data_IF_079448584496
#
_entry.id   IF_079448584496
#
_cell.length_a   1.000
_cell.length_b   1.000
_cell.length_c   1.000
_cell.angle_alpha   90.00
_cell.angle_beta   90.00
_cell.angle_gamma   90.00
#
_symmetry.space_group_name_H-M   'P 1'
#
loop_
_entity.id
_entity.type
_entity.pdbx_description
1 polymer ?
#
# COMPACT_ATOMS: atom_id res chain seq x y z
N UNK A 1 -23.52 38.10 9.89
CA UNK A 1 -23.67 37.08 9.28
C UNK A 1 -22.18 36.35 9.64
N UNK A 2 -22.99 35.28 10.99
CA UNK A 2 -21.81 34.27 11.17
C UNK A 2 -21.81 32.77 10.35
N UNK A 3 -20.55 32.87 10.43
CA UNK A 3 -19.86 31.72 9.18
C UNK A 3 -20.06 30.58 10.25
N UNK A 4 -20.28 29.39 9.40
CA UNK A 4 -20.61 28.24 9.97
C UNK A 4 -19.55 27.57 10.57
N UNK A 5 -18.24 28.22 10.32
CA UNK A 5 -16.86 27.85 11.03
C UNK A 5 -17.21 28.48 12.69
N UNK A 6 -17.90 29.70 12.38
CA UNK A 6 -17.70 30.35 14.32
C UNK A 6 -19.01 29.64 15.37
N UNK A 7 -20.05 29.22 14.60
CA UNK A 7 -20.96 27.88 15.35
C UNK A 7 -20.50 27.21 15.51
N UNK A 8 -19.32 26.22 15.09
CA UNK A 8 -18.75 25.26 15.14
C UNK A 8 -17.90 25.67 16.45
N UNK A 9 -16.92 26.45 16.16
CA UNK A 9 -16.14 26.68 17.24
C UNK A 9 -16.54 26.91 18.07
N UNK A 10 -17.98 27.78 18.68
CA UNK A 10 -18.63 28.09 19.65
C UNK A 10 -19.42 26.12 20.42
N UNK A 11 -19.20 25.51 19.85
CA UNK A 11 -19.96 24.13 19.85
C UNK A 11 -18.62 23.00 20.39
N UNK A 12 -17.18 23.26 20.68
CA UNK A 12 -16.23 22.85 20.43
C UNK A 12 -15.51 22.74 21.71
N UNK A 13 -16.28 23.84 22.52
CA UNK A 13 -16.05 24.23 23.70
C UNK A 13 -16.81 23.36 24.86
N UNK A 14 -17.65 22.52 24.23
CA UNK A 14 -18.61 21.69 25.15
C UNK A 14 -17.81 20.66 25.07
N UNK A 15 -17.34 20.01 23.40
CA UNK A 15 -17.55 18.72 23.14
C UNK A 15 -16.57 18.29 23.45
N UNK A 16 -17.03 16.62 23.78
CA UNK A 16 -15.79 15.52 24.39
C UNK A 16 -14.96 15.38 23.94
N UNK A 17 -14.53 15.90 22.95
CA UNK A 17 -13.02 15.85 22.18
C UNK A 17 -12.39 16.86 22.62
N UNK A 18 -13.07 17.72 23.44
CA UNK A 18 -11.75 18.70 24.44
C UNK A 18 -10.87 18.42 25.44
N UNK A 19 -11.61 17.49 26.22
CA UNK A 19 -10.97 16.20 27.40
C UNK A 19 -9.97 15.50 26.81
N UNK A 20 -9.46 15.30 25.25
CA UNK A 20 -8.36 14.62 24.70
C UNK A 20 -7.01 15.14 24.64
N UNK A 21 -6.42 14.88 24.84
CA UNK A 21 -5.01 15.20 24.79
C UNK A 21 -4.65 15.01 23.11
N UNK A 22 -3.38 15.90 23.23
CA UNK A 22 -2.84 15.91 21.45
C UNK A 22 -3.16 14.44 20.26
N UNK A 23 -2.02 13.41 21.87
CA UNK A 23 -1.55 12.74 21.09
C UNK A 23 -3.20 11.69 20.97
N UNK A 24 -4.05 11.70 21.56
CA UNK A 24 -5.36 11.04 21.38
C UNK A 24 -6.15 11.19 19.91
N UNK A 25 -6.14 13.06 20.03
CA UNK A 25 -6.85 13.16 18.50
C UNK A 25 -5.71 13.05 17.38
N UNK A 26 -4.48 12.83 17.53
CA UNK A 26 -4.11 12.50 16.64
C UNK A 26 -3.72 10.85 15.89
N UNK A 27 -3.96 10.06 17.09
CA UNK A 27 -4.45 9.04 16.83
C UNK A 27 -5.77 8.78 16.26
N UNK A 28 -7.23 9.68 16.51
CA UNK A 28 -8.34 9.75 15.92
C UNK A 28 -8.46 10.30 14.52
N UNK A 29 -7.08 11.31 14.27
CA UNK A 29 -7.20 11.57 12.70
C UNK A 29 -6.36 10.51 12.35
N UNK A 30 -5.68 9.64 12.15
CA UNK A 30 -4.71 8.94 11.69
C UNK A 30 -5.67 7.51 11.67
N UNK A 31 -6.52 7.29 12.28
CA UNK A 31 -7.74 6.24 12.04
C UNK A 31 -8.26 6.51 11.03
N UNK A 32 -8.61 7.75 10.84
CA UNK A 32 -10.04 8.10 9.82
C UNK A 32 -9.39 8.61 8.88
N UNK A 33 -7.55 9.00 8.54
CA UNK A 33 -6.95 9.14 7.35
C UNK A 33 -6.96 10.37 7.06
N UNK A 34 -6.45 11.27 7.94
CA UNK A 34 -6.75 12.73 7.92
C UNK A 34 -5.90 13.30 8.63
N UNK A 35 -5.28 14.66 8.16
CA UNK A 35 -4.12 15.22 8.45
C UNK A 35 -3.62 15.59 10.21
N UNK A 36 -2.60 15.00 10.38
CA UNK A 36 -2.03 15.54 11.62
C UNK A 36 -1.70 16.62 12.21
N UNK A 37 -1.64 17.53 10.97
CA UNK A 37 -0.69 19.17 11.25
C UNK A 37 -1.72 20.13 11.70
N UNK A 38 -1.19 20.96 12.31
CA UNK A 38 -1.68 22.29 13.19
C UNK A 38 -1.91 22.13 15.09
N UNK A 39 -2.52 23.05 15.56
CA UNK A 39 -2.79 23.28 17.03
C UNK A 39 -4.19 22.20 17.18
N UNK A 40 -3.97 22.31 18.71
CA UNK A 40 -5.21 20.83 19.28
C UNK A 40 -5.86 21.53 18.68
N UNK A 41 -7.01 22.93 18.41
CA UNK A 41 -7.91 23.29 17.79
C UNK A 41 -8.15 22.66 16.71
N UNK A 42 -7.11 23.04 15.88
CA UNK A 42 -7.41 22.67 13.98
C UNK A 42 -7.71 20.94 14.08
N UNK A 43 -7.25 20.39 15.11
CA UNK A 43 -7.37 18.91 14.65
C UNK A 43 -8.49 18.33 15.28
N UNK A 44 -9.24 19.29 16.34
CA UNK A 44 -10.93 19.26 16.75
C UNK A 44 -11.78 19.13 15.66
N UNK A 45 -11.06 20.69 15.23
CA UNK A 45 -11.89 20.91 13.83
C UNK A 45 -12.23 19.96 12.95
N UNK A 46 -11.25 19.41 12.70
CA UNK A 46 -10.85 18.72 11.08
C UNK A 46 -11.67 17.05 11.64
N UNK A 47 -11.68 16.70 12.94
CA UNK A 47 -12.58 15.31 13.12
C UNK A 47 -14.03 15.87 13.28
N UNK A 48 -14.46 16.89 13.44
CA UNK A 48 -15.78 17.45 13.75
C UNK A 48 -16.59 17.46 12.42
N UNK A 49 -16.06 18.20 11.34
CA UNK A 49 -16.25 18.08 10.20
C UNK A 49 -15.81 16.82 9.20
N UNK A 50 -15.06 15.93 9.66
CA UNK A 50 -15.26 14.51 8.71
C UNK A 50 -16.49 13.86 9.45
N UNK A 51 -16.90 14.01 10.52
CA UNK A 51 -17.51 13.43 11.48
C UNK A 51 -18.94 13.58 10.58
N UNK A 52 -19.82 14.79 10.18
CA UNK A 52 -20.52 15.98 9.99
C UNK A 52 -20.89 15.47 8.71
N UNK A 53 -19.52 15.73 8.05
CA UNK A 53 -19.49 15.20 6.59
C UNK A 53 -20.12 13.72 6.59
N UNK A 54 -19.04 12.48 7.10
CA UNK A 54 -19.47 11.17 6.84
C UNK A 54 -21.30 10.56 7.55
N UNK A 55 -21.31 11.94 8.26
CA UNK A 55 -22.97 11.74 9.00
C UNK A 55 -23.98 11.96 8.02
N UNK A 56 -23.76 13.00 6.95
CA UNK A 56 -24.95 13.21 5.76
C UNK A 56 -24.33 12.27 4.75
N UNK A 57 -22.97 11.51 4.67
CA UNK A 57 -22.88 10.98 3.64
C UNK A 57 -23.39 9.35 3.68
N UNK A 58 -23.97 9.53 5.23
CA UNK A 58 -24.33 7.67 5.48
C UNK A 58 -23.49 6.70 5.64
N UNK A 59 -22.21 7.24 5.89
CA UNK A 59 -20.95 6.10 5.77
C UNK A 59 -19.83 5.84 7.39
N UNK A 60 -20.89 6.90 8.32
CA UNK A 60 -20.79 6.71 9.73
C UNK A 60 -20.83 5.54 10.48
N UNK A 61 -21.70 4.86 10.33
CA UNK A 61 -21.83 3.90 10.83
C UNK A 61 -20.79 2.46 10.35
N UNK A 62 -20.13 2.58 8.88
CA UNK A 62 -19.19 1.92 8.30
C UNK A 62 -17.90 2.10 9.32
N UNK A 63 -17.93 3.54 9.55
CA UNK A 63 -16.42 3.84 9.96
C UNK A 63 -16.68 3.56 11.56
N UNK A 64 -17.43 3.95 12.36
CA UNK A 64 -17.93 2.98 13.70
C UNK A 64 -17.89 1.53 13.53
N UNK A 65 -18.33 0.69 12.66
CA UNK A 65 -18.05 -0.55 12.62
C UNK A 65 -16.40 -1.02 12.38
N UNK A 66 -15.24 -0.55 11.73
CA UNK A 66 -14.14 -0.38 11.39
C UNK A 66 -13.28 0.03 12.70
N UNK A 67 -14.14 0.94 13.19
CA UNK A 67 -13.71 1.39 14.59
C UNK A 67 -13.68 0.00 15.55
N UNK A 68 -14.19 -0.48 15.90
CA UNK A 68 -14.77 -1.26 16.68
C UNK A 68 -13.98 -2.70 16.12
N UNK A 69 -13.87 -3.19 15.06
CA UNK A 69 -13.01 -4.06 15.12
C UNK A 69 -11.33 -3.84 14.75
N UNK A 70 -10.71 -2.41 14.93
CA UNK A 70 -9.66 -2.06 14.90
C UNK A 70 -9.27 -1.87 16.76
N UNK A 71 -10.13 -2.00 17.14
CA UNK A 71 -9.78 -2.15 18.97
C UNK A 71 -10.07 -3.67 19.37
N UNK A 72 -10.87 -4.50 18.92
CA UNK A 72 -10.78 -5.98 18.83
C UNK A 72 -9.35 -6.90 18.51
N UNK A 73 -8.95 -6.26 17.39
CA UNK A 73 -7.47 -6.92 16.83
C UNK A 73 -6.27 -7.06 18.02
N UNK A 74 -6.69 -7.58 19.47
CA UNK A 74 -5.33 -7.58 19.63
C UNK A 74 -4.36 -8.03 19.07
N UNK A 75 -2.90 -7.29 18.76
CA UNK A 75 -1.84 -8.20 18.17
C UNK A 75 -1.94 -7.39 16.58
N UNK A 76 -1.75 -5.78 16.16
CA UNK A 76 -1.13 -5.45 14.98
C UNK A 76 0.38 -5.75 15.23
N UNK A 77 0.90 -6.92 13.96
CA UNK A 77 2.58 -6.54 14.73
C UNK A 77 3.10 -5.80 14.36
N UNK A 78 3.52 -5.22 15.33
CA UNK A 78 4.47 -3.92 15.77
C UNK A 78 5.04 -3.53 14.60
N UNK A 79 4.89 -2.21 13.90
CA UNK A 79 5.40 -1.63 12.80
C UNK A 79 6.97 -1.77 12.88
N UNK A 80 7.65 -2.15 13.79
CA UNK A 80 9.25 -2.15 13.89
C UNK A 80 9.26 -3.78 12.98
N UNK A 81 8.53 -4.79 13.27
CA UNK A 81 8.63 -6.38 12.81
C UNK A 81 8.24 -6.13 10.93
N UNK A 82 7.26 -5.37 10.92
CA UNK A 82 6.85 -4.90 9.45
C UNK A 82 7.78 -4.47 8.88
N UNK A 83 8.37 -3.47 9.29
CA UNK A 83 9.51 -2.63 8.81
C UNK A 83 11.03 -2.99 8.65
N UNK A 84 11.05 -4.61 9.38
CA UNK A 84 11.90 -5.18 9.52
C UNK A 84 11.86 -6.40 8.35
N UNK A 85 10.41 -7.01 7.98
CA UNK A 85 10.16 -7.35 6.76
C UNK A 85 10.13 -7.11 5.64
N UNK A 86 9.54 -6.00 4.92
CA UNK A 86 9.76 -5.15 4.44
C UNK A 86 11.24 -4.96 3.71
N UNK A 87 12.07 -4.18 4.66
CA UNK A 87 13.75 -4.29 4.27
C UNK A 87 14.07 -5.66 4.29
N UNK A 88 14.00 -6.77 4.54
CA UNK A 88 14.26 -8.11 4.28
C UNK A 88 13.88 -8.39 3.06
N UNK A 89 12.25 -8.25 2.23
CA UNK A 89 11.78 -8.49 1.08
C UNK A 89 13.09 -7.35 0.16
N UNK A 90 13.04 -6.45 0.40
CA UNK A 90 13.75 -5.55 -0.60
C UNK A 90 15.31 -6.34 -0.94
N UNK A 91 15.70 -6.09 0.24
CA UNK A 91 16.69 -7.19 -0.08
C UNK A 91 17.03 -8.42 -1.08
N UNK A 92 16.22 -9.16 -0.94
CA UNK A 92 15.56 -10.26 -2.05
C UNK A 92 15.66 -10.09 -3.56
N UNK A 93 14.57 -9.25 -3.47
CA UNK A 93 14.15 -8.78 -4.77
C UNK A 93 15.64 -8.12 -5.18
N UNK A 94 16.14 -7.70 -4.63
CA UNK A 94 17.63 -6.54 -5.36
C UNK A 94 18.72 -7.97 -5.77
N UNK A 95 19.07 -9.12 -4.61
CA UNK A 95 20.05 -10.55 -5.53
C UNK A 95 19.13 -10.95 -6.41
N UNK A 96 17.85 -11.15 -6.29
CA UNK A 96 17.79 -11.63 -7.98
C UNK A 96 17.60 -11.28 -8.55
N UNK A 97 17.65 -9.57 -8.47
CA UNK A 97 17.52 -8.49 -9.91
C UNK A 97 19.46 -8.81 -10.53
N UNK A 98 19.92 -8.39 -9.46
CA UNK A 98 21.28 -9.20 -10.07
C UNK A 98 21.96 -10.70 -10.46
N UNK A 99 21.11 -11.14 -9.83
CA UNK A 99 21.45 -12.91 -10.49
C UNK A 99 20.83 -12.85 -12.20
N UNK A 100 20.14 -12.02 -12.24
CA UNK A 100 19.21 -12.04 -14.12
C UNK A 100 20.04 -11.23 -14.51
N UNK A 101 21.31 -10.31 -14.21
CA UNK A 101 22.33 -9.49 -14.96
C UNK A 101 23.55 -9.66 -15.04
N UNK A 102 24.12 -11.00 -14.41
CA UNK A 102 25.23 -11.05 -14.43
C UNK A 102 25.12 -12.33 -15.18
N UNK A 103 24.66 -13.11 -16.23
CA UNK A 103 24.90 -14.20 -16.94
C UNK A 103 25.27 -13.61 -17.99
N UNK A 104 26.52 -13.56 -18.48
CA UNK A 104 27.01 -13.72 -19.74
C UNK A 104 27.84 -15.14 -19.83
N UNK A 105 26.76 -16.00 -20.46
CA UNK A 105 26.69 -17.34 -20.67
C UNK A 105 28.45 -17.35 -21.84
N UNK A 106 29.82 -18.12 -21.38
CA UNK A 106 30.82 -17.50 -21.99
C UNK A 106 30.17 -18.34 -23.62
N UNK A 107 29.96 -17.53 -24.85
CA UNK A 107 29.35 -17.99 -25.78
C UNK A 107 30.79 -18.37 -26.48
N UNK A 108 30.82 -19.59 -26.70
CA UNK A 108 31.99 -19.96 -27.65
C UNK A 108 32.06 -19.51 -28.88
N UNK A 109 33.86 -19.42 -29.12
CA UNK A 109 33.51 -18.51 -30.73
C UNK A 109 32.76 -18.88 -31.88
N UNK A 110 32.09 -18.35 -32.65
CA UNK A 110 31.30 -18.23 -33.50
C UNK A 110 31.69 -19.54 -34.57
N UNK A 111 33.06 -20.07 -34.84
CA UNK A 111 33.79 -20.74 -36.03
C UNK A 111 33.88 -22.33 -35.54
N UNK A 112 32.76 -22.83 -34.91
CA UNK A 112 32.86 -24.43 -34.18
C UNK A 112 32.02 -25.22 -34.39
N UNK A 113 30.58 -24.64 -34.54
CA UNK A 113 29.31 -24.87 -33.95
C UNK A 113 28.67 -25.70 -35.70
N UNK A 114 28.93 -26.46 -35.94
CA UNK A 114 28.24 -27.45 -36.79
C UNK A 114 27.42 -26.93 -37.41
N UNK A 115 26.66 -26.36 -38.67
CA UNK A 115 25.41 -25.96 -39.24
C UNK A 115 24.06 -26.67 -38.73
N UNK A 116 24.30 -28.19 -38.43
CA UNK A 116 23.13 -28.64 -37.97
C UNK A 116 22.86 -28.72 -36.89
N UNK A 117 24.03 -28.51 -36.43
CA UNK A 117 23.93 -28.40 -34.54
C UNK A 117 23.41 -27.16 -34.21
N UNK A 118 23.73 -25.97 -35.09
CA UNK A 118 23.45 -25.03 -34.70
C UNK A 118 21.71 -24.28 -35.55
N UNK A 119 20.86 -25.25 -36.48
CA UNK A 119 19.77 -25.06 -36.27
C UNK A 119 18.73 -26.05 -35.41
N UNK A 120 19.85 -26.80 -35.09
CA UNK A 120 18.68 -27.85 -33.88
C UNK A 120 18.76 -26.78 -33.11
N UNK A 121 19.76 -26.00 -32.35
CA UNK A 121 19.41 -25.22 -31.06
C UNK A 121 18.82 -23.92 -31.20
N UNK A 122 18.93 -23.32 -32.40
CA UNK A 122 17.96 -22.46 -32.65
C UNK A 122 16.36 -22.82 -32.97
N UNK A 123 16.28 -24.01 -33.57
CA UNK A 123 14.81 -25.06 -33.31
C UNK A 123 14.37 -24.81 -32.01
N UNK A 124 15.33 -25.32 -31.13
CA UNK A 124 15.02 -25.62 -29.65
C UNK A 124 14.67 -24.21 -28.63
N UNK A 125 15.43 -23.03 -28.83
CA UNK A 125 15.50 -21.73 -28.23
C UNK A 125 14.24 -21.16 -28.79
N UNK A 126 14.16 -21.36 -30.04
CA UNK A 126 12.23 -20.92 -30.83
C UNK A 126 11.24 -21.32 -30.15
N UNK A 127 11.16 -22.60 -30.21
CA UNK A 127 10.22 -23.64 -29.41
C UNK A 127 9.66 -23.18 -28.07
N UNK A 128 11.35 -23.18 -27.20
CA UNK A 128 10.98 -22.18 -25.54
C UNK A 128 10.43 -21.17 -25.86
N UNK A 129 10.79 -20.32 -26.48
CA UNK A 129 10.36 -18.92 -26.36
C UNK A 129 8.55 -19.03 -26.66
N UNK A 130 8.17 -19.78 -27.74
CA UNK A 130 7.02 -19.94 -27.85
C UNK A 130 6.03 -20.77 -26.88
N UNK A 131 6.78 -21.67 -26.26
CA UNK A 131 5.76 -22.05 -25.21
C UNK A 131 5.92 -21.24 -24.07
N UNK A 132 6.72 -20.50 -23.63
CA UNK A 132 6.44 -19.31 -22.53
C UNK A 132 5.47 -18.49 -22.97
N UNK A 133 5.33 -17.94 -24.23
CA UNK A 133 4.68 -17.14 -24.97
C UNK A 133 3.14 -17.38 -24.42
N UNK A 134 2.75 -18.65 -25.38
CA UNK A 134 1.66 -18.97 -24.68
C UNK A 134 1.69 -19.60 -23.28
N UNK A 135 1.92 -19.48 -22.58
CA UNK A 135 1.98 -19.68 -20.68
C UNK A 135 1.57 -18.16 -20.54
N UNK A 136 2.17 -16.91 -21.01
CA UNK A 136 1.91 -15.78 -20.68
C UNK A 136 0.73 -15.45 -20.77
N UNK A 137 0.22 -15.79 -22.66
CA UNK A 137 -1.09 -15.66 -22.67
C UNK A 137 -2.02 -16.57 -22.22
N UNK A 138 -2.06 -17.82 -21.91
CA UNK A 138 -3.20 -18.17 -21.57
C UNK A 138 -3.62 -17.50 -20.19
N UNK A 139 -3.13 -17.12 -19.36
CA UNK A 139 -3.63 -15.87 -18.25
C UNK A 139 -4.16 -15.08 -18.44
N UNK A 140 -4.65 -15.19 -19.65
CA UNK A 140 -5.72 -13.89 -20.03
C UNK A 140 -7.23 -14.18 -20.98
N UNK A 141 -7.64 -15.68 -20.16
CA UNK A 141 -9.16 -15.76 -20.83
C UNK A 141 -9.97 -15.71 -19.67
N UNK A 142 -9.35 -15.57 -18.15
CA UNK A 142 -10.45 -15.32 -16.98
C UNK A 142 -10.53 -13.78 -16.26
N UNK A 143 -11.34 -12.78 -17.01
CA UNK A 143 -11.33 -11.38 -16.28
C UNK A 143 -12.72 -11.65 -17.14
#
# INVERSE_FOLDING_TARGET
MSTNADIIFDSLASHPLQNLTIVQLKKELCFRNLSLTGNKNDLMLRIVEDYNKRKNEGTLDELNTLRMQYFNDEETPSDRNLLMEIKSLQKHVELLSNSVTQSPLPMPPPSQIDPNIAAILSTLMETQKQFLERQANSNHIYK
#
